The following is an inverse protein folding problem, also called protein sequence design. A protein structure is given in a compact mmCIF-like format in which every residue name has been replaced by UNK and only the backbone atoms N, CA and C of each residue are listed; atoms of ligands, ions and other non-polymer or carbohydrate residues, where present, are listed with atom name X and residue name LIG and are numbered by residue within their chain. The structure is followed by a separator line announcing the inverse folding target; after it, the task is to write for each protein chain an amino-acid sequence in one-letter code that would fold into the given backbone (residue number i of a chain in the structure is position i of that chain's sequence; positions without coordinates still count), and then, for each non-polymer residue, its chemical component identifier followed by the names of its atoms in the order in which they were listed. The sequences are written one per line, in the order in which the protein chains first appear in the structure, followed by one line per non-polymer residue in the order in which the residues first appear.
data_IF_869300600069
#
_entry.id   IF_869300600069
#
_cell.length_a   1.000
_cell.length_b   1.000
_cell.length_c   1.000
_cell.angle_alpha   90.00
_cell.angle_beta   90.00
_cell.angle_gamma   90.00
#
_symmetry.space_group_name_H-M   'P 1'
#
loop_
_entity.id
_entity.type
_entity.pdbx_description
1 polymer ?
#
# COMPACT_ATOMS: atom_id res chain seq x y z
N UNK A 1 -13.68 -1.61 9.80
CA UNK A 1 -13.31 -0.74 9.21
C UNK A 1 -14.01 -0.13 8.35
N UNK A 2 -15.77 -0.72 8.01
CA UNK A 2 -16.34 0.00 7.14
C UNK A 2 -17.44 1.20 7.58
N UNK A 3 -17.41 1.55 8.79
CA UNK A 3 -17.79 2.75 8.91
C UNK A 3 -17.21 4.54 9.57
N UNK A 4 -16.15 4.11 8.60
CA UNK A 4 -15.39 5.96 8.71
C UNK A 4 -15.77 6.48 7.05
N UNK A 5 -15.59 5.77 6.20
CA UNK A 5 -15.91 6.81 4.83
C UNK A 5 -17.29 7.87 5.14
N UNK A 6 -18.34 7.21 5.58
CA UNK A 6 -19.74 7.72 5.75
C UNK A 6 -19.65 9.59 6.21
N UNK A 7 -18.79 9.33 7.23
CA UNK A 7 -19.55 10.53 8.43
C UNK A 7 -18.97 11.65 7.95
N UNK A 8 -18.11 11.85 6.96
CA UNK A 8 -17.13 12.90 6.33
C UNK A 8 -15.86 13.00 7.37
N UNK A 9 -15.76 12.46 8.20
CA UNK A 9 -14.12 12.37 9.27
C UNK A 9 -13.55 11.11 8.66
N UNK A 10 -13.46 10.75 7.35
CA UNK A 10 -12.38 9.79 6.77
C UNK A 10 -11.22 10.05 6.40
N UNK A 11 -10.14 9.21 6.48
CA UNK A 11 -8.52 10.02 5.73
C UNK A 11 -8.82 10.67 4.59
N UNK A 12 -9.84 9.88 3.81
CA UNK A 12 -9.32 10.49 2.73
C UNK A 12 -10.22 11.33 2.36
N UNK A 13 -11.47 11.97 3.20
CA UNK A 13 -12.00 13.29 3.60
C UNK A 13 -11.14 14.46 3.53
N UNK A 14 -10.32 14.40 4.76
CA UNK A 14 -9.30 14.56 5.45
C UNK A 14 -7.99 15.24 4.20
N UNK A 15 -7.95 14.11 3.75
CA UNK A 15 -6.57 14.46 2.38
C UNK A 15 -7.56 15.13 1.02
N UNK A 16 -8.69 15.28 0.66
CA UNK A 16 -9.27 15.78 -0.50
C UNK A 16 -9.34 17.06 -0.12
N UNK A 17 -10.49 17.64 1.27
CA UNK A 17 -11.28 18.58 1.78
C UNK A 17 -10.13 19.20 3.00
N UNK A 18 -9.19 18.40 3.64
CA UNK A 18 -9.10 19.24 4.59
C UNK A 18 -7.89 19.52 4.76
N UNK A 19 -7.14 20.34 5.74
CA UNK A 19 -5.89 21.09 5.56
C UNK A 19 -4.33 20.12 5.99
N UNK A 20 -5.32 18.58 5.81
CA UNK A 20 -4.18 17.82 5.93
C UNK A 20 -3.54 17.98 4.44
N UNK A 21 -4.84 17.97 2.99
CA UNK A 21 -4.38 17.71 1.79
C UNK A 21 -3.59 18.36 1.29
N UNK A 22 -3.69 19.99 2.19
CA UNK A 22 -2.50 21.02 1.27
C UNK A 22 -1.27 20.93 1.92
N UNK A 23 -1.02 20.30 3.72
CA UNK A 23 -0.04 19.96 3.93
C UNK A 23 0.71 19.28 3.19
N UNK A 24 -0.13 18.29 2.60
CA UNK A 24 1.27 17.34 1.72
C UNK A 24 1.08 17.92 0.17
N UNK A 25 0.54 18.83 -0.44
CA UNK A 25 1.16 19.18 -1.44
C UNK A 25 1.89 20.06 -1.17
N UNK A 26 2.56 20.63 0.00
CA UNK A 26 3.43 21.59 0.40
C UNK A 26 4.66 20.86 0.83
N UNK A 27 4.28 19.70 1.10
CA UNK A 27 5.68 18.76 1.47
C UNK A 27 6.56 18.34 -0.18
N UNK A 28 5.12 17.83 -0.69
CA UNK A 28 5.35 17.46 -2.09
C UNK A 28 6.61 18.43 -2.96
N UNK A 29 5.62 19.30 -2.64
CA UNK A 29 6.29 21.21 -3.85
C UNK A 29 7.50 20.88 -2.93
N UNK A 30 8.27 21.08 -1.97
CA UNK A 30 9.44 21.20 -1.00
C UNK A 30 10.37 19.76 -1.44
N UNK A 31 9.47 18.82 -1.71
CA UNK A 31 10.52 17.24 -2.33
C UNK A 31 10.76 17.71 -3.71
N UNK A 32 10.04 17.83 -4.43
CA UNK A 32 10.22 18.68 -5.71
C UNK A 32 11.19 19.43 -6.17
N UNK A 33 11.28 20.41 -5.02
CA UNK A 33 11.99 21.13 -5.66
C UNK A 33 13.55 20.88 -4.74
N UNK A 34 13.74 19.73 -3.67
CA UNK A 34 14.81 19.35 -3.45
C UNK A 34 15.80 18.31 -4.56
N UNK A 35 14.87 17.43 -5.24
CA UNK A 35 14.85 16.57 -6.19
C UNK A 35 15.04 17.39 -7.79
N UNK A 36 15.13 18.38 -7.86
CA UNK A 36 15.19 19.11 -8.73
C UNK A 36 16.82 19.91 -8.74
N UNK A 37 16.68 20.21 -7.06
CA UNK A 37 18.36 20.95 -7.01
C UNK A 37 19.39 19.71 -7.60
N UNK A 38 18.91 19.18 -6.46
CA UNK A 38 19.47 17.27 -6.73
C UNK A 38 19.89 16.89 -8.28
N UNK A 39 19.22 17.21 -9.13
CA UNK A 39 18.97 16.96 -10.72
C UNK A 39 19.82 17.75 -11.12
N UNK A 40 19.86 19.43 -10.88
CA UNK A 40 20.53 19.86 -11.25
C UNK A 40 22.28 19.55 -10.56
N UNK A 41 22.81 19.23 -10.36
CA UNK A 41 24.03 19.27 -9.14
C UNK A 41 24.74 17.98 -9.65
N UNK A 42 23.74 16.56 -9.89
CA UNK A 42 23.86 15.78 -10.93
C UNK A 42 24.65 16.32 -12.39
N UNK A 43 23.07 17.00 -13.09
CA UNK A 43 23.52 17.44 -14.52
C UNK A 43 24.83 18.71 -14.72
N UNK A 44 25.00 19.48 -13.54
CA UNK A 44 26.42 19.75 -13.87
C UNK A 44 28.02 19.75 -13.38
N UNK A 45 27.73 18.32 -12.86
CA UNK A 45 28.72 17.29 -12.86
C UNK A 45 29.43 17.72 -10.91
N UNK A 46 28.97 18.67 -10.17
CA UNK A 46 29.75 19.24 -9.23
C UNK A 46 28.40 18.49 -8.16
N UNK A 47 29.06 17.47 -7.92
CA UNK A 47 27.48 16.73 -6.81
C UNK A 47 28.08 15.67 -6.15
N UNK A 48 27.69 14.74 -5.36
CA UNK A 48 27.91 13.57 -4.61
C UNK A 48 27.39 12.31 -5.93
N UNK A 49 26.86 12.55 -7.17
CA UNK A 49 26.90 11.43 -7.93
C UNK A 49 28.03 10.88 -9.04
N UNK A 50 28.87 11.84 -8.94
CA UNK A 50 30.07 11.61 -9.00
C UNK A 50 31.17 11.07 -8.06
N UNK A 51 31.06 11.42 -7.18
CA UNK A 51 31.89 10.24 -5.50
C UNK A 51 30.77 9.17 -5.75
N UNK A 52 29.42 8.72 -5.88
CA UNK A 52 29.16 7.56 -5.85
C UNK A 52 29.43 7.15 -7.53
N UNK A 53 29.59 7.83 -8.15
CA UNK A 53 29.80 6.70 -9.67
C UNK A 53 31.21 6.15 -9.78
N UNK A 54 32.29 7.41 -9.17
CA UNK A 54 33.08 7.01 -9.04
C UNK A 54 34.60 6.94 -8.17
N UNK A 55 33.86 7.46 -6.63
CA UNK A 55 34.11 7.15 -5.30
C UNK A 55 34.03 5.92 -4.70
N UNK A 56 35.01 5.39 -3.90
CA UNK A 56 34.98 4.41 -3.10
C UNK A 56 33.34 4.27 -2.53
N UNK A 57 32.57 5.29 -2.16
CA UNK A 57 31.18 5.08 -1.88
C UNK A 57 30.45 4.74 -2.87
N UNK A 58 30.44 4.60 -4.11
CA UNK A 58 29.87 3.99 -5.01
C UNK A 58 29.67 2.44 -5.04
N UNK A 59 30.94 2.02 -5.34
CA UNK A 59 31.48 0.51 -4.33
C UNK A 59 30.59 -0.16 -3.88
N UNK A 60 30.60 0.66 -2.63
CA UNK A 60 29.93 -0.38 -0.61
C UNK A 60 28.22 -0.24 -1.32
N UNK A 61 27.95 0.55 -2.06
CA UNK A 61 26.22 0.77 -2.34
C UNK A 61 25.73 -0.36 -3.26
N UNK A 62 27.09 -0.49 -4.36
CA UNK A 62 27.05 -1.69 -5.38
C UNK A 62 26.53 -2.93 -4.90
N UNK A 63 27.63 -3.42 -3.69
CA UNK A 63 28.23 -4.44 -3.32
C UNK A 63 26.55 -4.88 -2.09
N UNK A 64 26.54 -3.49 -1.49
CA UNK A 64 25.44 -4.17 -0.81
C UNK A 64 24.60 -4.14 -1.18
N UNK A 65 23.56 -3.55 -2.74
CA UNK A 65 22.68 -3.80 -3.32
C UNK A 65 22.91 -5.32 -3.52
N UNK A 66 24.24 -5.85 -4.15
CA UNK A 66 24.42 -6.94 -4.81
C UNK A 66 23.60 -8.28 -3.45
N UNK A 67 24.27 -7.59 -2.39
CA UNK A 67 24.04 -9.18 -1.30
C UNK A 67 22.73 -8.74 -1.02
N UNK A 68 22.11 -7.74 -1.10
CA UNK A 68 20.32 -7.88 -0.58
C UNK A 68 19.89 -8.60 -1.61
N UNK A 69 20.07 -8.36 -2.94
CA UNK A 69 19.75 -9.27 -3.88
C UNK A 69 19.59 -10.75 -3.77
N UNK A 70 20.91 -10.90 -3.70
CA UNK A 70 20.96 -12.54 -3.33
C UNK A 70 19.83 -12.85 -2.20
N UNK A 71 20.23 -12.06 -1.51
CA UNK A 71 19.44 -12.76 -0.11
C UNK A 71 17.62 -12.93 -0.23
N UNK A 72 17.34 -11.88 -1.30
CA UNK A 72 15.78 -11.93 -1.77
C UNK A 72 15.73 -12.71 -2.45
N UNK A 73 16.72 -13.31 -3.43
CA UNK A 73 16.58 -14.28 -4.30
C UNK A 73 16.71 -15.64 -3.36
N UNK A 74 17.29 -15.97 -2.45
CA UNK A 74 17.53 -17.04 -1.76
C UNK A 74 16.22 -17.11 -0.42
N UNK A 75 15.79 -16.21 -0.02
CA UNK A 75 14.04 -15.81 0.43
C UNK A 75 13.50 -16.00 -0.48
N UNK A 76 13.18 -15.69 -1.96
CA UNK A 76 12.47 -15.97 -3.01
C UNK A 76 12.18 -17.87 -3.36
N UNK A 77 13.34 -17.90 -3.46
CA UNK A 77 13.52 -19.42 -4.00
C UNK A 77 13.19 -20.15 -2.57
N UNK A 78 13.13 -20.04 -1.31
CA UNK A 78 13.06 -20.84 0.10
C UNK A 78 11.39 -20.45 0.12
N UNK A 79 10.85 -19.69 -0.19
CA UNK A 79 9.49 -19.42 -0.30
C UNK A 79 8.73 -20.62 -1.57
N UNK A 80 9.39 -20.64 -2.84
CA UNK A 80 9.04 -21.21 -3.65
C UNK A 80 9.06 -22.68 -3.41
N UNK A 81 10.37 -23.09 -2.73
CA UNK A 81 10.35 -24.60 -2.30
C UNK A 81 9.36 -24.60 -1.29
N UNK A 82 8.94 -24.29 -0.56
CA UNK A 82 7.62 -24.19 0.56
C UNK A 82 8.38 -24.51 1.69
N UNK A 83 9.73 -24.13 1.77
CA UNK A 83 10.35 -23.58 3.26
C UNK A 83 9.94 -22.85 4.00
N UNK A 84 9.82 -22.84 5.46
CA UNK A 84 9.24 -22.02 6.46
C UNK A 84 7.67 -22.12 5.89
N UNK A 85 6.95 -21.13 7.40
CA UNK A 85 5.57 -21.29 7.64
C UNK A 85 4.61 -20.72 6.21
N UNK A 86 5.44 -19.45 5.25
CA UNK A 86 4.77 -18.69 4.09
C UNK A 86 4.67 -19.87 3.08
N UNK A 87 5.82 -20.39 3.12
CA UNK A 87 6.37 -21.49 2.27
C UNK A 87 5.51 -22.46 1.80
N UNK A 88 5.22 -23.68 3.18
CA UNK A 88 4.70 -24.98 3.45
C UNK A 88 3.21 -24.57 2.68
N UNK A 89 2.35 -23.31 3.58
CA UNK A 89 0.93 -22.75 3.52
C UNK A 89 0.87 -22.73 1.70
N UNK A 90 2.12 -22.15 1.07
CA UNK A 90 1.62 -22.12 -0.23
C UNK A 90 1.89 -23.17 -1.33
N UNK A 91 2.48 -24.44 -0.96
CA UNK A 91 2.96 -25.51 -1.44
C UNK A 91 1.75 -26.72 -0.87
N UNK A 92 1.30 -26.51 -0.09
CA UNK A 92 0.42 -27.79 0.63
C UNK A 92 -0.78 -27.49 0.17
N UNK A 93 -1.12 -28.73 -0.53
CA UNK A 93 -2.78 -29.30 -1.48
C UNK A 93 -3.76 -29.03 -0.43
N UNK A 94 -3.25 -29.35 0.68
CA UNK A 94 -4.58 -29.59 1.92
C UNK A 94 -5.62 -28.06 1.90
N UNK A 95 -4.43 -27.16 2.43
CA UNK A 95 -4.61 -25.94 2.68
C UNK A 95 -5.41 -25.24 1.37
N UNK A 96 -5.83 -25.67 0.82
CA UNK A 96 -6.88 -25.64 -0.55
C UNK A 96 -8.36 -25.82 -0.40
N UNK A 97 -8.28 -27.03 0.09
CA UNK A 97 -9.38 -28.09 0.24
C UNK A 97 -9.97 -27.59 1.76
N UNK A 98 -9.14 -26.69 2.87
CA UNK A 98 -9.82 -26.33 4.03
C UNK A 98 -10.35 -25.32 3.91
N UNK A 99 -9.72 -24.33 3.40
CA UNK A 99 -10.55 -23.05 2.79
C UNK A 99 -11.62 -23.36 2.37
N UNK A 100 -11.80 -24.17 1.02
CA UNK A 100 -12.77 -24.42 0.47
C UNK A 100 -13.80 -24.99 1.37
N UNK A 101 -14.18 -26.01 2.20
CA UNK A 101 -14.82 -26.01 3.49
C UNK A 101 -15.01 -25.50 3.86
N UNK A 102 -14.08 -24.51 4.73
CA UNK A 102 -14.56 -23.19 5.32
C UNK A 102 -15.16 -22.24 4.65
N UNK A 103 -15.11 -22.07 3.57
CA UNK A 103 -15.99 -20.93 2.44
C UNK A 103 -17.11 -21.82 2.45
N UNK A 104 -17.51 -23.21 2.49
CA UNK A 104 -18.40 -23.77 2.07
C UNK A 104 -19.50 -24.07 3.23
N UNK A 105 -18.70 -23.88 4.40
CA UNK A 105 -19.50 -24.05 5.30
C UNK A 105 -20.28 -22.65 6.37
N UNK A 106 -19.08 -21.69 5.43
CA UNK A 106 -19.46 -19.91 5.86
C UNK A 106 -21.19 -19.59 5.07
N UNK A 107 -21.02 -20.17 3.59
CA UNK A 107 -22.04 -19.98 2.21
C UNK A 107 -23.49 -20.97 3.46
N UNK A 108 -23.17 -22.00 4.09
CA UNK A 108 -24.33 -22.95 4.63
C UNK A 108 -24.78 -22.04 5.49
N UNK A 109 -24.15 -21.34 6.59
CA UNK A 109 -24.34 -20.70 7.79
C UNK A 109 -25.35 -19.45 7.56
N UNK A 110 -26.50 -19.81 7.79
CA UNK A 110 -27.65 -18.68 7.51
C UNK A 110 -27.86 -17.56 8.53
N UNK A 111 -26.94 -17.78 9.68
CA UNK A 111 -26.86 -16.48 10.81
C UNK A 111 -25.96 -15.04 9.96
N UNK A 112 -24.77 -16.33 9.54
CA UNK A 112 -23.70 -15.29 8.94
C UNK A 112 -24.50 -14.93 7.27
N UNK A 113 -25.12 -15.40 6.57
CA UNK A 113 -25.84 -15.27 5.45
C UNK A 113 -27.12 -14.11 5.59
N UNK A 114 -27.56 -14.33 6.86
CA UNK A 114 -28.60 -13.45 7.18
C UNK A 114 -27.67 -11.65 7.82
N UNK A 115 -26.79 -12.04 8.04
CA UNK A 115 -26.15 -11.04 8.75
C UNK A 115 -25.31 -9.93 6.83
N UNK A 116 -24.66 -10.81 6.61
CA UNK A 116 -23.92 -10.57 5.29
C UNK A 116 -25.60 -10.20 3.77
N UNK A 117 -26.28 -10.30 3.77
CA UNK A 117 -27.64 -9.77 3.52
C UNK A 117 -27.76 -8.64 4.34
N UNK A 118 -27.74 -8.38 5.54
CA UNK A 118 -28.12 -7.38 6.53
C UNK A 118 -27.33 -6.25 5.62
N UNK A 119 -25.71 -6.52 6.07
CA UNK A 119 -24.51 -5.46 6.13
C UNK A 119 -24.75 -4.38 4.45
N UNK A 120 -25.06 -5.65 3.38
CA UNK A 120 -25.00 -4.82 2.02
C UNK A 120 -26.39 -3.68 2.31
N UNK A 121 -27.34 -4.29 2.21
CA UNK A 121 -28.84 -3.62 2.70
C UNK A 121 -28.00 -1.94 3.40
N UNK A 122 -27.40 -2.18 4.48
CA UNK A 122 -27.06 -0.74 5.21
C UNK A 122 -25.89 0.03 4.43
N UNK A 123 -25.71 0.02 3.42
CA UNK A 123 -24.62 -0.01 2.72
C UNK A 123 -25.08 1.49 1.86
N UNK A 124 -26.60 0.90 0.99
CA UNK A 124 -27.24 2.03 -0.02
C UNK A 124 -28.45 2.97 0.78
N UNK A 125 -28.46 2.76 2.19
CA UNK A 125 -29.09 3.74 2.89
C UNK A 125 -28.70 5.12 3.80
N UNK A 126 -27.19 5.20 3.32
CA UNK A 126 -26.43 6.89 3.47
C UNK A 126 -26.92 7.63 2.43
N UNK A 127 -28.14 8.16 3.07
CA UNK A 127 -28.42 9.68 2.11
C UNK A 127 -27.42 10.56 1.37
N UNK A 128 -27.37 10.65 0.20
CA UNK A 128 -26.09 11.49 -0.34
C UNK A 128 -26.86 12.87 0.19
N UNK A 129 -25.52 13.62 0.50
CA UNK A 129 -25.72 15.03 1.15
C UNK A 129 -26.36 16.18 0.13
N UNK A 130 -27.52 16.08 0.32
CA UNK A 130 -28.19 17.28 -0.58
C UNK A 130 -27.44 18.74 -0.60
N UNK A 131 -26.59 18.71 -1.58
CA UNK A 131 -26.12 20.28 -1.78
C UNK A 131 -26.95 20.95 -1.63
N UNK A 132 -27.48 22.33 -0.92
CA UNK A 132 -28.48 23.24 -1.09
C UNK A 132 -28.10 24.07 -2.06
N UNK A 133 -28.42 24.75 -3.25
CA UNK A 133 -28.04 25.81 -3.97
C UNK A 133 -27.92 26.74 -3.37
N UNK A 134 -27.05 27.76 -3.36
CA UNK A 134 -26.66 29.00 -3.30
C UNK A 134 -27.50 30.35 -3.61
N UNK A 135 -28.14 30.25 -3.12
CA UNK A 135 -29.63 31.77 -4.00
C UNK A 135 -28.27 33.04 -3.89
N UNK A 136 -28.07 33.58 -4.96
CA UNK A 136 -27.69 34.48 -5.39
C UNK A 136 -28.63 35.60 -5.65
#
# INVERSE_FOLDING_TARGET
IGNEVANGDGTAHELIYGDSGKKLVRELANASEELTLMMKSVRTGDGTAHDILYGHRGSEILDNLAEVSADLKAISSDVRAGKGTIGALLVDPSIYEDVKRLVGNLERNEILRAFVRYSIRQDDSRPSPSVAPASN
#
